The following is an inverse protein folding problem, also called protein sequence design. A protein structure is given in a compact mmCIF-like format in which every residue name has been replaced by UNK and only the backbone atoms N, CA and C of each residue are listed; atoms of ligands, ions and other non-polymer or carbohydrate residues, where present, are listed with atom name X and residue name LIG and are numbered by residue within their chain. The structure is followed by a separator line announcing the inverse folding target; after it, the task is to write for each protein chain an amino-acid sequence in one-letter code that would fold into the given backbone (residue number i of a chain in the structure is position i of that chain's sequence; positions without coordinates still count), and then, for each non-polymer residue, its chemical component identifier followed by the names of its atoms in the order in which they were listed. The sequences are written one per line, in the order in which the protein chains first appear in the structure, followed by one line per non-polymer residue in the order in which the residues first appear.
data_IF_753262869179
#
_entry.id   IF_753262869179
#
_cell.length_a   1.000
_cell.length_b   1.000
_cell.length_c   1.000
_cell.angle_alpha   90.00
_cell.angle_beta   90.00
_cell.angle_gamma   90.00
#
_symmetry.space_group_name_H-M   'P 1'
#
loop_
_entity.id
_entity.type
_entity.pdbx_description
1 polymer ?
#
# COMPACT_ATOMS: atom_id res chain seq x y z
N UNK A 1 18.42 -16.06 6.96
CA UNK A 1 18.75 -14.48 7.23
C UNK A 1 16.91 -14.14 7.84
N UNK A 2 16.51 -13.90 9.02
CA UNK A 2 15.22 -13.81 9.26
C UNK A 2 14.29 -12.79 8.48
N UNK A 3 13.46 -13.13 8.03
CA UNK A 3 12.21 -11.98 6.93
C UNK A 3 12.19 -11.14 7.73
N UNK A 4 11.80 -10.92 8.98
CA UNK A 4 11.54 -10.07 10.26
C UNK A 4 12.92 -8.89 10.11
N UNK A 5 14.12 -8.93 9.61
CA UNK A 5 15.36 -8.01 9.79
C UNK A 5 15.33 -7.66 8.52
N UNK A 6 14.95 -8.19 7.00
CA UNK A 6 15.02 -7.85 5.71
C UNK A 6 13.73 -6.81 6.18
N UNK A 7 12.64 -7.15 6.59
CA UNK A 7 11.72 -6.07 6.35
C UNK A 7 11.41 -4.86 7.55
N UNK A 8 12.51 -4.82 8.57
CA UNK A 8 12.93 -3.45 9.32
C UNK A 8 14.01 -3.04 8.35
N UNK A 9 14.95 -3.81 8.13
CA UNK A 9 15.85 -2.83 7.29
C UNK A 9 15.72 -2.04 6.11
N UNK A 10 14.43 -3.03 5.36
CA UNK A 10 13.48 -2.27 3.93
C UNK A 10 12.93 -1.17 4.63
N UNK A 11 12.19 -1.32 5.55
CA UNK A 11 11.43 -0.17 6.34
C UNK A 11 12.41 1.25 6.74
N UNK A 12 13.20 0.95 7.52
CA UNK A 12 14.69 1.83 7.76
C UNK A 12 15.15 2.68 6.64
N UNK A 13 15.36 1.86 5.47
CA UNK A 13 15.71 2.30 4.17
C UNK A 13 14.98 3.11 3.45
N UNK A 14 13.65 2.80 3.30
CA UNK A 14 12.62 3.76 2.77
C UNK A 14 12.26 4.83 3.18
N UNK A 15 12.55 4.76 4.82
CA UNK A 15 12.26 6.40 5.43
C UNK A 15 13.57 7.49 5.22
N UNK A 16 14.52 6.23 5.01
CA UNK A 16 16.26 7.27 5.13
C UNK A 16 16.11 7.34 3.21
N UNK A 17 15.61 7.17 2.26
CA UNK A 17 15.75 6.98 1.28
C UNK A 17 14.75 7.86 0.51
N UNK A 18 15.87 9.71 -0.03
CA UNK A 18 14.79 10.22 -1.09
C UNK A 18 13.63 9.51 -1.58
N UNK A 19 12.56 9.73 -1.53
CA UNK A 19 11.82 9.08 -2.59
C UNK A 19 11.45 9.32 -3.96
N UNK A 20 12.47 10.23 -4.63
CA UNK A 20 12.79 10.44 -5.98
C UNK A 20 13.47 9.43 -6.75
N UNK A 21 14.20 8.60 -5.69
CA UNK A 21 15.62 7.35 -6.28
C UNK A 21 14.83 6.61 -6.26
N UNK A 22 13.61 5.97 -5.57
CA UNK A 22 12.93 4.95 -5.99
C UNK A 22 11.73 4.74 -7.13
N UNK A 23 11.07 5.95 -7.02
CA UNK A 23 9.82 6.41 -8.26
C UNK A 23 10.29 5.67 -9.64
N UNK A 24 11.30 6.48 -10.30
CA UNK A 24 11.49 6.05 -11.55
C UNK A 24 11.99 5.07 -11.93
N UNK A 25 12.32 3.98 -10.40
CA UNK A 25 12.15 2.21 -10.84
C UNK A 25 11.30 1.57 -10.92
N UNK A 26 10.37 1.94 -9.92
CA UNK A 26 9.12 1.32 -9.27
C UNK A 26 8.28 1.62 -10.98
N UNK A 27 8.38 3.21 -11.55
CA UNK A 27 6.97 3.32 -12.62
C UNK A 27 7.79 2.42 -13.68
N UNK A 28 9.13 2.33 -13.81
CA UNK A 28 9.80 1.21 -15.06
C UNK A 28 8.96 -0.17 -14.85
N UNK A 29 9.06 -0.70 -13.63
CA UNK A 29 8.34 -2.09 -13.17
C UNK A 29 6.89 -2.27 -13.28
N UNK A 30 6.07 -1.30 -12.97
CA UNK A 30 4.79 -1.14 -12.74
C UNK A 30 4.36 -1.11 -14.37
N UNK A 31 4.99 -0.22 -15.39
CA UNK A 31 4.67 -0.52 -16.81
C UNK A 31 5.58 -1.42 -17.30
N UNK A 32 6.36 -1.93 -17.02
CA UNK A 32 6.43 -3.53 -17.84
C UNK A 32 5.66 -4.78 -17.14
N UNK A 33 4.87 -4.47 -16.23
CA UNK A 33 4.02 -5.22 -15.63
C UNK A 33 2.60 -5.24 -16.54
N UNK A 34 2.15 -3.78 -16.97
CA UNK A 34 1.19 -3.22 -17.58
C UNK A 34 1.02 -4.28 -19.16
N UNK A 35 2.43 -3.84 -19.54
CA UNK A 35 3.04 -4.12 -20.90
C UNK A 35 2.57 -5.47 -20.87
N UNK A 36 2.98 -6.61 -20.22
CA UNK A 36 2.44 -7.48 -20.38
C UNK A 36 1.19 -8.18 -20.05
N UNK A 37 0.46 -7.51 -19.14
CA UNK A 37 -1.07 -7.49 -19.35
C UNK A 37 -1.69 -7.29 -20.66
N UNK A 38 -0.98 -6.24 -21.26
CA UNK A 38 -1.96 -5.73 -22.46
C UNK A 38 -1.72 -6.88 -23.50
N UNK A 39 -0.67 -7.47 -23.47
CA UNK A 39 -0.79 -8.66 -24.61
C UNK A 39 -1.03 -9.86 -24.15
N UNK A 40 -2.37 -9.90 -23.19
CA UNK A 40 -2.88 -10.97 -22.70
C UNK A 40 -4.12 -10.34 -22.71
N UNK A 41 -5.61 -11.65 -23.30
CA UNK A 41 -6.82 -11.40 -23.16
C UNK A 41 -7.15 -11.27 -21.79
N UNK A 42 -8.42 -10.20 -21.81
CA UNK A 42 -8.87 -9.75 -20.59
C UNK A 42 -9.05 -10.77 -19.02
N UNK A 43 -9.67 -12.54 -19.76
CA UNK A 43 -9.79 -13.23 -18.77
C UNK A 43 -8.32 -13.90 -17.95
N UNK A 44 -7.44 -14.02 -18.90
CA UNK A 44 -6.23 -14.08 -18.86
C UNK A 44 -5.28 -13.46 -17.68
N UNK A 45 -5.36 -12.11 -18.03
CA UNK A 45 -4.55 -11.01 -17.46
C UNK A 45 -4.01 -11.61 -16.01
N UNK A 46 -5.31 -11.53 -14.90
CA UNK A 46 -5.02 -11.69 -13.93
C UNK A 46 -4.48 -12.67 -13.84
N UNK A 47 -4.53 -14.09 -13.77
CA UNK A 47 -4.15 -15.34 -13.24
C UNK A 47 -3.02 -15.59 -13.95
N UNK A 48 -2.09 -14.91 -15.25
CA UNK A 48 -1.19 -15.30 -15.29
C UNK A 48 -0.22 -14.54 -15.25
N UNK A 49 -0.48 -13.06 -15.02
CA UNK A 49 0.17 -11.92 -14.38
C UNK A 49 0.33 -12.16 -12.97
N UNK A 50 -0.57 -12.68 -11.92
CA UNK A 50 -0.10 -13.35 -10.46
C UNK A 50 0.37 -14.47 -10.19
N UNK A 51 0.23 -15.31 -11.41
CA UNK A 51 1.02 -16.91 -11.25
C UNK A 51 2.58 -16.34 -12.16
N UNK A 52 2.58 -15.91 -12.70
CA UNK A 52 3.87 -15.17 -12.74
C UNK A 52 4.88 -14.60 -11.89
N UNK A 53 4.08 -13.90 -10.85
CA UNK A 53 4.87 -13.28 -9.74
C UNK A 53 5.27 -14.12 -8.42
N UNK A 54 3.95 -15.28 -8.57
CA UNK A 54 4.52 -16.50 -7.42
C UNK A 54 5.48 -17.36 -8.21
N UNK A 55 5.45 -17.64 -9.13
CA UNK A 55 6.34 -18.39 -10.32
C UNK A 55 8.02 -17.75 -10.24
N UNK A 56 8.02 -16.80 -10.16
CA UNK A 56 9.46 -15.58 -9.89
C UNK A 56 9.73 -15.96 -8.98
N UNK A 57 8.87 -15.32 -7.59
CA UNK A 57 9.17 -15.24 -6.28
C UNK A 57 9.95 -16.55 -6.23
N UNK A 58 9.01 -17.75 -6.18
CA UNK A 58 9.08 -19.19 -5.86
C UNK A 58 10.85 -19.40 -6.46
N UNK A 59 11.14 -19.32 -7.31
CA UNK A 59 12.34 -19.51 -8.57
C UNK A 59 12.90 -18.77 -7.21
N UNK A 60 13.52 -17.17 -7.20
CA UNK A 60 14.31 -16.15 -6.33
C UNK A 60 14.18 -16.48 -4.86
N UNK A 61 13.37 -17.38 -4.67
CA UNK A 61 13.71 -18.12 -3.18
C UNK A 61 14.09 -19.08 -2.81
N UNK A 62 14.89 -20.22 -3.79
CA UNK A 62 15.76 -20.92 -3.37
C UNK A 62 17.07 -20.56 -3.91
N UNK A 63 17.29 -19.28 -4.35
CA UNK A 63 18.62 -17.99 -4.50
C UNK A 63 19.09 -18.17 -3.34
N UNK A 64 19.46 -18.37 -2.22
CA UNK A 64 20.12 -17.33 -1.05
C UNK A 64 20.52 -16.53 -1.26
N UNK A 65 21.59 -16.05 -1.99
CA UNK A 65 22.32 -14.39 -2.28
C UNK A 65 21.26 -14.27 -3.34
N UNK A 66 20.83 -14.72 -4.15
CA UNK A 66 19.57 -13.68 -5.41
C UNK A 66 18.79 -13.10 -4.94
N UNK A 67 17.80 -14.28 -4.49
CA UNK A 67 16.62 -14.43 -3.55
C UNK A 67 16.83 -13.06 -2.42
N UNK A 68 17.97 -13.39 -1.82
CA UNK A 68 18.00 -12.12 -0.48
C UNK A 68 18.01 -10.80 -1.22
N UNK A 69 18.81 -10.40 -1.96
CA UNK A 69 18.79 -9.18 -2.85
C UNK A 69 17.34 -9.09 -3.22
N UNK A 70 17.13 -10.21 -4.08
CA UNK A 70 16.15 -9.49 -4.67
C UNK A 70 14.43 -9.54 -3.54
N UNK A 71 14.25 -10.37 -2.18
CA UNK A 71 14.05 -9.68 -1.59
C UNK A 71 13.45 -8.36 -1.01
N UNK A 72 14.81 -8.09 -0.98
CA UNK A 72 15.62 -6.22 -0.06
C UNK A 72 14.91 -5.51 -1.07
N UNK A 73 14.90 -5.66 -2.55
CA UNK A 73 15.28 -4.49 -3.59
C UNK A 73 13.32 -4.83 -3.77
N UNK A 74 12.47 -5.99 -3.92
CA UNK A 74 11.19 -5.64 -3.89
C UNK A 74 10.55 -5.12 -3.03
N UNK A 75 11.02 -5.57 -1.33
CA UNK A 75 10.45 -4.64 -0.23
C UNK A 75 10.31 -3.16 -0.37
N UNK A 76 11.82 -2.48 -0.75
CA UNK A 76 12.12 -1.06 -1.11
C UNK A 76 11.31 -0.64 -2.00
N UNK A 77 10.80 -1.44 -3.39
CA UNK A 77 9.78 -0.86 -4.57
C UNK A 77 8.39 -0.65 -4.24
N UNK A 78 8.32 -1.57 -3.35
CA UNK A 78 6.64 -2.19 -3.27
C UNK A 78 6.26 -1.08 -2.01
N UNK A 79 7.28 -0.93 -0.73
CA UNK A 79 6.63 -0.24 0.26
C UNK A 79 7.54 1.43 0.32
N UNK A 80 6.09 1.90 0.10
CA UNK A 80 6.12 3.63 0.50
C UNK A 80 5.58 4.51 1.42
N UNK A 81 6.57 3.97 2.32
CA UNK A 81 6.73 4.58 3.84
C UNK A 81 7.16 5.96 3.46
N UNK A 82 8.19 6.20 3.27
CA UNK A 82 9.07 7.53 2.96
C UNK A 82 7.91 8.39 2.30
N UNK A 83 7.48 8.28 1.09
CA UNK A 83 6.17 9.45 0.36
C UNK A 83 5.60 9.02 1.77
N UNK A 84 4.58 8.36 1.84
CA UNK A 84 3.30 8.65 2.44
C UNK A 84 3.29 9.67 3.84
N UNK A 85 4.35 9.04 4.58
CA UNK A 85 5.12 10.62 5.60
C UNK A 85 5.45 11.73 4.99
N UNK A 86 6.31 11.69 3.94
CA UNK A 86 6.75 12.89 3.29
C UNK A 86 5.35 13.79 3.02
N UNK A 87 4.70 13.03 2.31
CA UNK A 87 3.26 13.74 1.50
C UNK A 87 2.31 13.89 3.09
N UNK A 88 1.92 13.78 4.06
CA UNK A 88 1.11 14.35 4.78
C UNK A 88 2.23 14.92 5.71
N UNK A 89 3.58 15.16 5.60
CA UNK A 89 4.16 16.22 6.55
C UNK A 89 4.33 17.64 5.56
N UNK A 90 4.10 17.37 4.41
CA UNK A 90 4.24 18.67 3.85
C UNK A 90 3.10 19.26 3.80
N UNK A 91 1.46 18.80 3.94
CA UNK A 91 0.47 19.37 4.30
C UNK A 91 0.86 19.79 5.42
N UNK A 92 1.30 19.29 6.91
CA UNK A 92 0.98 19.93 7.95
C UNK A 92 2.20 21.05 7.67
N UNK A 93 2.88 21.06 7.21
CA UNK A 93 3.83 22.70 6.91
C UNK A 93 3.21 23.32 6.98
N UNK A 94 2.18 23.30 5.86
CA UNK A 94 1.81 24.45 4.81
C UNK A 94 0.65 24.73 6.00
N UNK A 95 0.18 23.93 6.85
CA UNK A 95 -0.86 24.23 7.74
C UNK A 95 -0.34 25.32 9.34
N UNK A 96 1.24 24.83 9.54
CA UNK A 96 1.55 25.71 10.75
C UNK A 96 2.39 26.82 10.09
N UNK A 97 2.32 27.23 8.50
CA UNK A 97 2.79 28.23 7.94
C UNK A 97 1.35 29.39 7.81
N UNK A 98 0.60 28.80 7.95
CA UNK A 98 -0.30 29.48 7.62
C UNK A 98 -0.78 29.63 5.89
N UNK A 99 -0.29 28.80 5.36
CA UNK A 99 -0.64 28.90 4.26
C UNK A 99 -1.96 27.51 3.88
N UNK A 100 -2.68 28.25 4.32
CA UNK A 100 -4.15 26.98 4.12
C UNK A 100 -4.42 26.68 2.80
N UNK A 101 -4.73 27.69 1.63
CA UNK A 101 -4.88 27.41 0.69
C UNK A 101 -3.91 26.49 0.16
N UNK A 102 -2.74 26.44 0.07
CA UNK A 102 -1.95 25.43 -0.38
C UNK A 102 -1.92 23.82 0.41
N UNK A 103 -2.13 24.15 1.71
CA UNK A 103 -2.65 22.94 2.74
C UNK A 103 -3.89 21.91 1.86
N UNK A 104 -4.90 22.71 1.23
CA UNK A 104 -6.32 22.08 0.64
C UNK A 104 -5.64 21.42 -0.55
N UNK A 105 -5.04 22.01 -1.40
CA UNK A 105 -4.42 21.84 -2.74
C UNK A 105 -3.45 20.29 -2.68
N UNK A 106 -2.90 20.15 -1.31
CA UNK A 106 -2.12 19.40 -1.18
C UNK A 106 -2.67 17.94 -0.57
N UNK A 107 -3.69 18.65 0.12
CA UNK A 107 -4.79 17.50 0.00
C UNK A 107 -5.47 16.99 -0.52
N UNK A 108 -6.00 17.83 -1.50
CA UNK A 108 -6.42 17.24 -2.66
C UNK A 108 -5.97 16.25 -3.18
N UNK A 109 -4.60 16.59 -3.75
CA UNK A 109 -3.36 15.44 -4.27
C UNK A 109 -3.46 14.06 -3.35
N UNK A 110 -3.31 14.48 -2.22
CA UNK A 110 -2.96 13.53 -1.20
C UNK A 110 -4.15 12.72 -0.80
N UNK A 111 -5.29 12.53 -0.70
CA UNK A 111 -6.03 12.11 -0.37
C UNK A 111 -7.32 11.94 -1.73
N UNK A 112 -7.31 12.27 -2.74
CA UNK A 112 -7.95 12.17 -4.03
C UNK A 112 -9.10 12.53 -3.62
N UNK A 113 -9.72 13.48 -2.56
CA UNK A 113 -10.89 14.13 -2.58
C UNK A 113 -10.83 15.23 -2.30
N UNK A 114 -12.26 16.53 -3.03
CA UNK A 114 -11.85 17.69 -3.11
C UNK A 114 -12.12 18.07 -1.56
N UNK A 115 -10.63 18.56 -1.32
CA UNK A 115 -10.11 19.55 0.18
C UNK A 115 -11.00 20.89 0.32
N UNK A 116 -11.37 22.01 -0.86
CA UNK A 116 -11.63 22.81 -1.32
C UNK A 116 -12.27 24.09 -0.20
N UNK A 117 -13.73 22.77 0.29
CA UNK A 117 -14.85 23.22 1.48
C UNK A 117 -14.31 22.94 2.49
N UNK A 118 -13.01 22.51 2.84
CA UNK A 118 -13.04 21.79 4.12
C UNK A 118 -12.32 23.33 5.05
N UNK A 119 -12.72 23.19 6.41
CA UNK A 119 -12.10 24.05 7.56
C UNK A 119 -10.30 23.87 7.74
N UNK A 120 -9.76 24.33 8.61
CA UNK A 120 -8.16 23.81 9.04
C UNK A 120 -8.41 22.41 9.88
N UNK A 121 -9.31 22.24 10.79
CA UNK A 121 -9.57 21.56 11.44
C UNK A 121 -10.30 20.18 10.52
N UNK A 122 -10.54 20.47 9.39
CA UNK A 122 -11.26 19.12 8.72
C UNK A 122 -9.94 18.90 7.89
N UNK A 123 -9.35 19.59 7.22
CA UNK A 123 -7.78 19.34 6.72
C UNK A 123 -6.94 19.06 7.13
N UNK A 124 -6.80 19.03 8.57
CA UNK A 124 -5.99 18.36 9.72
C UNK A 124 -6.52 17.14 9.66
N UNK A 125 -7.77 16.88 10.02
CA UNK A 125 -8.70 15.30 10.05
C UNK A 125 -8.46 14.28 9.11
N UNK A 126 -8.81 15.06 8.08
CA UNK A 126 -8.74 14.13 6.98
C UNK A 126 -7.50 13.59 6.33
N UNK A 127 -6.31 14.66 6.73
CA UNK A 127 -4.86 14.29 6.61
C UNK A 127 -4.56 12.88 7.32
N UNK A 128 -4.84 13.37 8.64
CA UNK A 128 -4.27 11.78 9.38
C UNK A 128 -5.17 10.84 9.18
N UNK A 129 -6.59 10.95 8.76
CA UNK A 129 -7.49 9.72 7.89
C UNK A 129 -6.94 9.18 6.67
N UNK A 130 -6.35 9.73 6.01
CA UNK A 130 -5.92 9.68 4.56
C UNK A 130 -4.63 9.13 4.83
N UNK A 131 -3.83 9.47 5.80
CA UNK A 131 -2.51 9.15 6.05
C UNK A 131 -2.48 7.41 6.74
N UNK A 132 -3.26 7.23 7.25
CA UNK A 132 -3.77 5.87 8.54
C UNK A 132 -4.15 5.05 7.23
N UNK A 133 -5.19 5.32 6.13
CA UNK A 133 -5.73 4.64 4.78
C UNK A 133 -4.37 3.86 4.01
N UNK A 134 -3.23 5.07 4.11
CA UNK A 134 -2.15 4.78 3.33
C UNK A 134 -1.02 4.27 4.06
N UNK A 135 -1.00 4.17 4.71
CA UNK A 135 -0.04 3.19 5.60
C UNK A 135 -0.10 1.99 5.74
N UNK A 136 -1.86 1.53 5.90
CA UNK A 136 -2.36 0.91 5.68
C UNK A 136 -2.04 -0.29 4.38
N UNK A 137 -2.32 0.56 3.03
CA UNK A 137 -2.48 -0.13 1.97
C UNK A 137 -0.93 -0.26 1.57
N UNK A 138 -0.32 0.89 1.69
CA UNK A 138 0.88 0.68 1.12
C UNK A 138 2.25 0.36 2.11
N UNK A 139 1.68 -0.04 3.15
CA UNK A 139 3.14 -0.52 4.04
C UNK A 139 2.79 -1.95 4.77
N UNK A 140 1.63 -1.75 5.67
CA UNK A 140 0.99 -3.11 6.14
C UNK A 140 0.82 -4.13 5.49
N UNK A 141 -0.49 -3.75 4.34
CA UNK A 141 -0.73 -4.74 3.50
C UNK A 141 0.42 -5.70 2.99
N UNK A 142 1.25 -5.17 1.94
CA UNK A 142 2.24 -5.54 1.75
C UNK A 142 3.17 -6.37 2.45
N UNK A 143 3.73 -5.92 3.93
CA UNK A 143 4.59 -6.11 4.72
C UNK A 143 3.84 -7.72 4.97
N UNK A 144 2.24 -8.02 5.39
CA UNK A 144 1.60 -8.95 5.73
C UNK A 144 1.82 -9.92 5.02
N UNK A 145 1.64 -9.73 3.52
CA UNK A 145 1.84 -10.59 2.59
C UNK A 145 3.09 -11.26 2.56
N UNK A 146 4.17 -10.45 2.53
CA UNK A 146 5.48 -10.79 2.83
C UNK A 146 5.35 -11.70 3.89
N UNK A 147 5.11 -11.57 5.30
CA UNK A 147 5.39 -12.32 6.34
C UNK A 147 5.08 -13.78 6.03
N UNK A 148 3.88 -13.52 5.38
CA UNK A 148 2.93 -14.89 5.19
C UNK A 148 3.69 -15.95 3.78
N UNK A 149 3.99 -15.52 2.53
CA UNK A 149 4.11 -15.68 1.76
C UNK A 149 6.00 -15.19 1.61
N UNK A 150 6.50 -14.98 1.81
CA UNK A 150 7.82 -14.63 1.60
C UNK A 150 7.92 -13.31 0.20
N UNK A 151 8.94 -13.62 -0.68
CA UNK A 151 9.13 -13.07 -1.82
C UNK A 151 7.74 -13.49 -2.97
N UNK A 152 7.69 -14.67 -2.85
CA UNK A 152 6.24 -15.02 -3.51
C UNK A 152 5.24 -14.11 -3.27
N UNK A 153 4.89 -14.11 -1.92
CA UNK A 153 3.36 -13.31 -1.61
C UNK A 153 3.64 -11.93 -1.66
N UNK A 154 4.54 -11.19 -1.54
CA UNK A 154 4.27 -9.48 -1.73
C UNK A 154 4.43 -9.11 -3.25
N UNK A 155 5.11 -10.04 -4.36
CA UNK A 155 5.34 -9.57 -5.49
C UNK A 155 3.99 -10.16 -6.05
N UNK A 156 3.42 -11.43 -6.04
CA UNK A 156 1.77 -11.76 -5.89
C UNK A 156 0.85 -10.85 -5.95
N UNK A 157 1.07 -9.98 -4.59
CA UNK A 157 0.02 -9.05 -4.00
C UNK A 157 0.57 -7.74 -5.14
N UNK A 158 1.47 -7.36 -4.97
CA UNK A 158 2.04 -6.45 -5.82
C UNK A 158 1.75 -6.24 -7.55
N UNK A 159 1.74 -7.36 -7.84
CA UNK A 159 1.54 -7.67 -9.73
C UNK A 159 -0.42 -7.62 -9.17
N UNK A 160 -1.02 -7.82 -8.45
CA UNK A 160 -1.88 -7.75 -8.65
C UNK A 160 -2.88 -6.14 -8.45
N UNK A 161 -2.37 -5.64 -7.21
CA UNK A 161 -2.26 -3.99 -6.78
C UNK A 161 -2.60 -3.13 -8.64
N UNK A 162 -1.22 -3.46 -9.22
CA UNK A 162 -0.59 -2.89 -10.40
C UNK A 162 -1.96 -3.24 -12.16
N UNK A 163 -2.45 -4.43 -12.04
CA UNK A 163 -3.56 -4.80 -13.02
C UNK A 163 -4.72 -4.35 -12.25
N UNK A 164 -5.29 -3.93 -10.86
CA UNK A 164 -6.52 -3.69 -9.96
C UNK A 164 -6.60 -2.12 -10.24
N UNK A 165 -5.40 -1.15 -10.40
CA UNK A 165 -5.53 0.25 -10.18
C UNK A 165 -5.81 0.22 -11.96
N UNK A 166 -5.39 -0.36 -12.87
CA UNK A 166 -5.35 0.01 -14.16
C UNK A 166 -7.02 -0.21 -14.85
N UNK A 167 -7.37 -1.02 -14.53
CA UNK A 167 -9.06 -1.54 -15.00
C UNK A 167 -9.71 -0.62 -14.66
N UNK A 168 -11.32 -0.17 -15.45
CA UNK A 168 -12.19 0.35 -14.79
C UNK A 168 -12.82 -0.42 -13.21
N UNK A 169 -13.37 0.53 -12.53
CA UNK A 169 -13.76 0.27 -11.02
C UNK A 169 -14.94 -0.95 -11.06
N UNK A 170 -14.41 -1.82 -10.37
CA UNK A 170 -15.74 -2.93 -10.64
C UNK A 170 -15.48 -4.58 -10.82
N UNK A 171 -14.45 -4.04 -11.44
CA UNK A 171 -13.88 -5.79 -12.57
C UNK A 171 -13.20 -6.68 -11.35
N UNK A 172 -12.77 -7.86 -12.20
CA UNK A 172 -12.72 -9.06 -11.12
C UNK A 172 -11.35 -8.78 -10.92
N UNK A 173 -9.99 -7.90 -11.29
CA UNK A 173 -9.06 -7.78 -10.19
C UNK A 173 -9.06 -6.82 -9.26
N UNK A 174 -9.93 -5.91 -9.28
CA UNK A 174 -10.46 -4.60 -8.35
C UNK A 174 -11.02 -5.89 -7.06
N UNK A 175 -11.90 -6.91 -7.45
CA UNK A 175 -12.79 -7.58 -6.21
C UNK A 175 -11.58 -8.60 -5.68
N UNK A 176 -10.42 -9.03 -6.73
CA UNK A 176 -9.20 -9.84 -6.58
C UNK A 176 -9.00 -9.15 -5.20
N UNK A 177 -8.17 -8.12 -5.61
CA UNK A 177 -7.28 -7.37 -4.49
C UNK A 177 -8.05 -6.93 -3.07
N UNK A 178 -9.55 -6.42 -3.23
CA UNK A 178 -9.99 -6.39 -2.17
C UNK A 178 -10.32 -7.51 -1.29
N UNK A 179 -10.51 -8.97 -2.00
CA UNK A 179 -10.37 -9.93 -1.04
C UNK A 179 -9.49 -10.66 -0.05
N UNK A 180 -7.98 -9.90 -1.07
CA UNK A 180 -6.54 -10.19 -0.64
C UNK A 180 -6.42 -9.15 0.82
N UNK A 181 -7.22 -7.72 0.26
CA UNK A 181 -7.12 -6.82 1.40
C UNK A 181 -7.58 -7.30 2.41
N UNK A 182 -8.86 -7.83 2.64
CA UNK A 182 -9.44 -8.36 3.54
C UNK A 182 -9.17 -9.10 5.21
N UNK A 183 -8.32 -9.78 4.93
CA UNK A 183 -7.68 -9.91 6.24
C UNK A 183 -6.34 -9.38 6.69
N UNK A 184 -5.31 -8.80 5.71
CA UNK A 184 -4.72 -7.91 6.68
C UNK A 184 -5.18 -6.67 7.59
N UNK A 185 -6.49 -5.85 6.99
CA UNK A 185 -7.12 -4.99 6.90
C UNK A 185 -7.72 -5.03 8.89
N UNK A 186 -8.31 -6.35 8.58
CA UNK A 186 -9.01 -6.90 9.71
C UNK A 186 -7.85 -6.80 10.84
N UNK A 187 -6.84 -7.56 10.74
CA UNK A 187 -5.51 -7.97 11.83
C UNK A 187 -5.29 -6.55 12.13
N UNK A 188 -5.21 -5.47 11.17
CA UNK A 188 -4.67 -4.40 11.36
C UNK A 188 -5.81 -3.35 12.38
N UNK A 189 -6.94 -3.22 11.70
CA UNK A 189 -8.30 -2.80 12.70
C UNK A 189 -8.25 -3.41 14.12
N UNK A 190 -7.98 -5.10 14.16
CA UNK A 190 -8.01 -5.30 15.70
C UNK A 190 -6.55 -4.98 16.27
N UNK A 191 -5.64 -4.40 15.47
CA UNK A 191 -4.27 -4.15 16.35
C UNK A 191 -4.72 -2.64 17.23
N UNK A 192 -5.13 -2.16 16.25
CA UNK A 192 -5.75 -0.60 16.36
C UNK A 192 -6.52 -0.57 17.33
N UNK A 193 -7.50 -1.54 17.25
CA UNK A 193 -8.43 -1.48 18.15
C UNK A 193 -7.92 -1.85 19.65
N UNK A 194 -6.99 -2.30 19.67
CA UNK A 194 -6.13 -3.24 21.15
C UNK A 194 -5.42 -1.84 21.27
N UNK A 195 -5.05 -1.17 21.06
CA UNK A 195 -4.02 0.31 21.38
C UNK A 195 -4.27 1.89 21.37
N UNK A 196 -6.00 1.22 21.15
CA UNK A 196 -6.98 2.48 21.56
C UNK A 196 -7.98 2.17 22.23
N UNK A 197 -9.10 3.47 22.13
CA UNK A 197 -10.19 3.29 23.44
C UNK A 197 -11.27 1.89 22.99
N UNK A 198 -10.67 0.93 23.72
CA UNK A 198 -11.57 -0.42 23.49
C UNK A 198 -12.92 -0.14 23.51
N UNK A 199 -13.37 0.66 24.11
CA UNK A 199 -14.81 0.62 24.34
C UNK A 199 -15.56 1.33 22.54
N UNK A 200 -14.69 2.20 22.51
CA UNK A 200 -15.41 2.79 21.11
C UNK A 200 -15.15 2.13 20.29
N UNK A 201 -13.87 1.19 19.54
CA UNK A 201 -13.50 0.18 18.78
C UNK A 201 -14.48 -0.51 18.92
N UNK A 202 -14.85 -1.22 19.99
CA UNK A 202 -16.18 -2.23 20.33
C UNK A 202 -17.58 -1.57 19.91
N UNK A 203 -17.71 -0.51 19.59
CA UNK A 203 -18.75 0.21 19.79
C UNK A 203 -18.78 0.61 17.67
N UNK A 204 -18.39 0.97 17.33
CA UNK A 204 -17.74 0.70 16.01
C UNK A 204 -17.67 -0.36 15.19
N UNK A 205 -17.24 -1.50 16.16
CA UNK A 205 -16.74 -2.39 15.07
C UNK A 205 -18.75 -3.38 15.40
N UNK A 206 -19.22 -3.26 16.07
CA UNK A 206 -20.47 -3.90 16.26
C UNK A 206 -21.55 -2.85 15.39
N UNK A 207 -21.37 -1.55 15.16
CA UNK A 207 -22.54 -0.64 13.79
C UNK A 207 -21.78 -1.35 12.72
N UNK A 208 -20.75 -1.43 12.28
CA UNK A 208 -20.11 -1.92 11.03
C UNK A 208 -20.66 -3.43 10.70
N UNK A 209 -20.31 -4.29 11.63
CA UNK A 209 -20.03 -5.56 11.99
C UNK A 209 -21.87 -5.91 11.44
N UNK A 210 -22.85 -5.22 12.04
CA UNK A 210 -24.37 -5.57 11.47
C UNK A 210 -24.74 -5.13 10.25
N UNK A 211 -24.17 -4.04 9.23
CA UNK A 211 -24.09 -3.82 7.99
C UNK A 211 -23.55 -4.76 6.95
N UNK A 212 -22.99 -5.85 7.27
CA UNK A 212 -22.75 -6.60 6.03
C UNK A 212 -23.41 -8.04 6.06
N UNK A 213 -24.28 -7.84 7.07
CA UNK A 213 -25.06 -9.41 6.66
C UNK A 213 -26.59 -9.31 5.67
#
# INVERSE_FOLDING_TARGET
MNALILAIAALVFSRLTAPGLVVPYRHKAEHFIEKISDSLPNPLRLPVVVGSGLAIGAVLAHLPVIGTIATFISLILIIRYGKVTQDSQAILTELRSGSFSQAQIKLTEFSQTDASQLDENGVARITIETQVLRLASEVFIPLAWFALGGLPGILRYWMSTVIANRDDPGQTPERWVNLLNWIPIRLMALTLGFMGDQERSRAIWNHHAKNFS
#
